data_IF_693269537663
#
_entry.id   IF_693269537663
#
_cell.length_a   1.000
_cell.length_b   1.000
_cell.length_c   1.000
_cell.angle_alpha   90.00
_cell.angle_beta   90.00
_cell.angle_gamma   90.00
#
_symmetry.space_group_name_H-M   'P 1'
#
loop_
_entity.id
_entity.type
_entity.pdbx_description
1 polymer ?
#
# COMPACT_ATOMS: atom_id res chain seq x y z
N UNK A 1 90.82 -8.82 0.58
CA UNK A 1 89.90 -8.31 -0.46
C UNK A 1 89.09 -7.58 0.64
N UNK A 2 88.59 -6.37 0.31
CA UNK A 2 88.01 -5.19 1.30
C UNK A 2 86.71 -5.24 1.46
N UNK A 3 86.38 -4.44 2.10
CA UNK A 3 85.23 -4.29 3.40
C UNK A 3 85.05 -4.61 4.52
N UNK A 4 85.30 -3.78 5.30
CA UNK A 4 84.99 -2.56 6.27
C UNK A 4 83.36 -2.42 6.25
N UNK A 5 82.96 -2.29 7.70
CA UNK A 5 82.94 -1.36 8.62
C UNK A 5 81.36 -0.58 8.82
N UNK A 6 80.87 -1.17 9.24
CA UNK A 6 79.46 0.46 9.60
C UNK A 6 78.16 0.15 10.35
N UNK A 7 77.71 0.75 11.56
CA UNK A 7 76.53 0.89 12.25
C UNK A 7 75.47 0.69 11.86
N UNK A 8 74.20 0.38 12.67
CA UNK A 8 73.32 1.35 13.31
C UNK A 8 71.46 0.72 12.70
N UNK A 9 70.59 0.72 12.98
CA UNK A 9 69.93 1.27 13.19
C UNK A 9 68.80 0.60 14.43
N UNK A 10 68.02 0.72 15.70
CA UNK A 10 66.65 0.60 15.98
C UNK A 10 65.87 1.37 15.09
N UNK A 11 64.65 1.19 14.66
CA UNK A 11 63.74 2.24 13.83
C UNK A 11 62.74 1.03 13.69
N UNK A 12 61.74 1.41 14.52
CA UNK A 12 60.30 1.32 13.90
C UNK A 12 59.54 1.41 12.83
N UNK A 13 59.39 0.58 12.08
CA UNK A 13 58.48 0.36 10.84
C UNK A 13 57.37 0.54 10.57
N UNK A 14 56.53 0.99 11.81
CA UNK A 14 55.55 1.31 11.60
C UNK A 14 54.90 2.32 10.57
N UNK A 15 54.25 1.90 9.38
CA UNK A 15 54.08 2.27 8.29
C UNK A 15 54.58 1.74 7.18
N UNK A 16 53.94 0.96 6.22
CA UNK A 16 52.85 1.81 5.57
C UNK A 16 51.91 0.70 5.07
N UNK A 17 50.35 0.75 5.55
CA UNK A 17 49.26 0.84 4.73
C UNK A 17 48.19 2.30 4.97
N UNK A 18 48.55 3.25 4.81
CA UNK A 18 47.79 4.20 4.71
C UNK A 18 47.71 5.37 3.69
N UNK A 19 48.51 4.58 2.61
CA UNK A 19 48.68 5.36 1.33
C UNK A 19 48.02 4.56 0.31
N UNK A 20 47.11 3.57 0.40
CA UNK A 20 46.36 2.58 -0.70
C UNK A 20 45.27 3.64 -1.12
N UNK A 21 44.97 4.19 -2.26
CA UNK A 21 43.88 4.57 -2.69
C UNK A 21 42.92 3.33 -2.63
N UNK A 22 43.01 2.19 -3.21
CA UNK A 22 42.70 0.56 -2.72
C UNK A 22 42.01 1.02 -1.83
N UNK A 23 41.91 1.36 -0.76
CA UNK A 23 41.69 0.98 0.61
C UNK A 23 40.48 2.80 0.95
N UNK A 24 40.81 3.55 0.20
CA UNK A 24 39.80 4.88 0.19
C UNK A 24 38.40 4.46 -0.08
N UNK A 25 38.65 3.48 -1.82
CA UNK A 25 37.57 3.67 -2.06
C UNK A 25 36.80 2.02 -2.18
N UNK A 26 37.33 1.72 -0.73
CA UNK A 26 37.05 0.80 -0.25
C UNK A 26 35.50 0.54 0.45
N UNK A 27 34.43 -0.07 -0.63
CA UNK A 27 33.11 -0.42 -0.01
C UNK A 27 31.99 0.84 0.61
N UNK A 28 32.14 1.23 -0.50
CA UNK A 28 30.63 2.18 0.11
C UNK A 28 29.55 0.77 0.01
N UNK A 29 29.27 0.35 1.36
CA UNK A 29 27.55 0.12 1.51
C UNK A 29 26.79 0.97 0.18
N UNK A 30 26.46 0.44 -0.87
CA UNK A 30 25.41 1.04 -1.65
C UNK A 30 24.35 0.92 -0.36
N UNK A 31 23.68 2.03 0.14
CA UNK A 31 22.59 2.19 0.59
C UNK A 31 21.58 1.34 0.47
N UNK A 32 21.45 0.17 0.98
CA UNK A 32 20.63 -0.99 0.24
C UNK A 32 19.08 -0.19 -0.63
N UNK A 33 18.77 -0.04 -1.36
CA UNK A 33 18.06 0.37 -2.28
C UNK A 33 17.13 1.37 -1.56
N UNK A 34 16.28 2.18 -2.51
CA UNK A 34 15.60 2.98 -1.64
C UNK A 34 13.88 2.68 -2.47
N UNK A 35 13.94 0.88 -2.22
CA UNK A 35 13.18 0.47 -2.65
C UNK A 35 12.08 0.64 -1.86
N UNK A 36 11.00 1.21 -2.13
CA UNK A 36 9.73 1.05 -0.87
C UNK A 36 9.76 0.00 0.01
N UNK A 37 9.35 -0.15 1.34
CA UNK A 37 8.95 -1.31 1.73
C UNK A 37 7.72 -1.68 1.28
N UNK A 38 8.08 -2.79 0.74
CA UNK A 38 6.84 -4.00 0.26
C UNK A 38 7.16 -3.70 -2.02
N UNK A 39 8.00 -2.77 -2.12
CA UNK A 39 8.63 -3.04 -3.90
C UNK A 39 8.30 -2.03 -4.33
N UNK A 40 8.61 -1.42 -5.47
CA UNK A 40 7.79 -1.31 -6.47
C UNK A 40 6.83 -1.36 -6.45
N UNK A 41 5.45 -0.85 -7.11
CA UNK A 41 4.19 -0.67 -7.29
C UNK A 41 3.36 -2.21 -8.29
N UNK A 42 4.45 -2.83 -8.59
CA UNK A 42 4.14 -4.24 -9.21
C UNK A 42 2.58 -4.71 -8.94
N UNK A 43 1.96 -4.54 -9.95
CA UNK A 43 -0.06 -4.30 -10.13
C UNK A 43 0.05 -5.71 -8.64
N UNK A 44 -0.45 -4.87 -7.64
CA UNK A 44 -0.90 -5.90 -6.57
C UNK A 44 -2.40 -6.16 -7.34
N UNK A 45 -2.41 -7.59 -7.32
CA UNK A 45 -3.79 -8.27 -7.97
C UNK A 45 -3.87 -8.82 -6.83
N UNK A 46 -4.52 -7.56 -6.31
CA UNK A 46 -5.45 -7.95 -5.28
C UNK A 46 -6.65 -8.25 -5.60
N UNK A 47 -6.82 -10.23 -5.81
CA UNK A 47 -7.59 -11.31 -6.22
C UNK A 47 -9.13 -11.11 -5.83
N UNK A 48 -8.86 -9.95 -4.68
CA UNK A 48 -10.62 -9.91 -4.47
C UNK A 48 -11.52 -9.10 -5.93
N UNK A 49 -12.47 -9.49 -5.87
CA UNK A 49 -13.48 -9.58 -6.78
C UNK A 49 -14.36 -8.24 -6.52
N UNK A 50 -15.02 -7.75 -7.32
CA UNK A 50 -15.84 -6.04 -7.05
C UNK A 50 -17.21 -6.87 -6.18
N UNK A 51 -17.54 -6.31 -5.26
CA UNK A 51 -18.92 -6.73 -4.96
C UNK A 51 -19.80 -6.45 -5.61
N UNK A 52 -21.33 -7.04 -5.89
CA UNK A 52 -22.47 -6.87 -6.45
C UNK A 52 -22.50 -5.44 -6.72
N UNK A 53 -23.49 -5.17 -5.40
CA UNK A 53 -24.29 -3.95 -5.67
C UNK A 53 -23.50 -3.10 -4.37
N UNK A 54 -23.23 -1.51 -4.32
CA UNK A 54 -22.87 -0.52 -3.28
C UNK A 54 -24.44 0.08 -3.24
N UNK A 55 -24.99 0.04 -2.05
CA UNK A 55 -26.29 0.21 -1.45
C UNK A 55 -26.43 1.54 -0.99
N UNK A 56 -25.25 2.42 -0.56
CA UNK A 56 -25.09 3.73 0.07
C UNK A 56 -23.66 4.22 0.35
N UNK A 57 -23.17 5.19 0.52
CA UNK A 57 -22.02 5.60 1.08
C UNK A 57 -22.11 7.01 1.93
N UNK A 58 -21.76 7.24 2.99
CA UNK A 58 -22.10 8.13 4.18
C UNK A 58 -20.29 8.40 4.42
N UNK A 59 -20.38 9.70 4.82
CA UNK A 59 -19.66 10.36 5.79
C UNK A 59 -19.78 10.17 7.16
N UNK A 60 -19.12 9.65 8.27
CA UNK A 60 -19.08 9.45 9.47
C UNK A 60 -17.75 10.59 10.28
N UNK A 61 -18.05 11.32 11.03
CA UNK A 61 -17.18 13.01 11.05
C UNK A 61 -16.06 11.71 12.68
N UNK A 62 -15.25 12.07 12.75
CA UNK A 62 -13.52 11.92 13.17
C UNK A 62 -13.15 12.98 13.57
N UNK A 63 -12.05 12.65 14.85
CA UNK A 63 -10.93 13.51 15.27
C UNK A 63 -10.30 14.28 14.60
N UNK A 64 -9.92 13.32 13.63
CA UNK A 64 -8.22 13.09 12.68
C UNK A 64 -9.11 13.06 11.57
N UNK A 65 -9.83 13.45 10.53
CA UNK A 65 -10.26 13.50 9.27
C UNK A 65 -11.88 12.87 8.99
N UNK A 66 -12.56 12.36 8.27
CA UNK A 66 -13.71 11.67 8.38
C UNK A 66 -13.59 10.16 7.84
N UNK A 67 -14.48 9.30 8.38
CA UNK A 67 -14.77 8.07 8.03
C UNK A 67 -15.73 7.59 7.26
N UNK A 68 -15.04 7.36 6.38
CA UNK A 68 -16.33 7.03 5.02
C UNK A 68 -16.94 5.23 5.42
N UNK A 69 -18.09 5.24 5.33
CA UNK A 69 -18.70 4.64 5.48
C UNK A 69 -19.61 3.64 4.10
N UNK A 70 -19.06 2.75 3.55
CA UNK A 70 -19.85 1.85 2.57
C UNK A 70 -20.71 0.52 2.97
N UNK A 71 -22.34 0.53 2.49
CA UNK A 71 -22.80 -0.63 2.71
C UNK A 71 -23.09 -1.25 0.97
N UNK A 72 -23.32 -2.54 1.18
CA UNK A 72 -23.22 -3.11 0.04
C UNK A 72 -23.86 -4.37 -0.03
N UNK A 73 -24.64 -5.48 -0.65
CA UNK A 73 -25.08 -6.01 -1.15
C UNK A 73 -24.09 -7.11 -1.94
N UNK A 74 -23.84 -7.86 -1.66
CA UNK A 74 -22.92 -9.48 -2.17
C UNK A 74 -24.24 -9.88 -3.82
N UNK A 75 -23.37 -10.57 -4.35
CA UNK A 75 -24.02 -11.80 -5.29
C UNK A 75 -24.69 -12.58 -4.66
N UNK A 76 -24.16 -13.54 -3.69
CA UNK A 76 -24.29 -14.13 -2.73
C UNK A 76 -24.19 -14.17 -1.53
N UNK A 77 -24.52 -14.92 -0.69
CA UNK A 77 -24.18 -14.97 0.68
C UNK A 77 -22.61 -15.44 1.10
N UNK A 78 -22.01 -15.67 1.82
CA UNK A 78 -20.23 -16.05 2.69
C UNK A 78 -19.34 -15.08 1.62
N UNK A 79 -19.52 -14.18 1.38
CA UNK A 79 -18.66 -12.96 0.83
C UNK A 79 -17.62 -13.02 1.94
N UNK A 80 -16.42 -12.53 2.52
CA UNK A 80 -15.45 -12.48 3.17
C UNK A 80 -14.47 -11.08 3.03
N UNK A 81 -13.93 -10.70 3.99
CA UNK A 81 -12.64 -9.64 3.51
C UNK A 81 -13.12 -8.54 2.97
N UNK A 82 -14.16 -8.27 3.15
CA UNK A 82 -14.56 -7.27 2.10
C UNK A 82 -13.55 -5.60 2.96
N UNK A 83 -13.10 -5.26 1.57
CA UNK A 83 -11.90 -3.65 1.52
C UNK A 83 -12.22 -2.87 0.52
N UNK A 84 -12.64 -1.52 1.33
CA UNK A 84 -12.26 -0.39 0.36
C UNK A 84 -10.77 -0.31 -0.81
N UNK A 85 -10.46 -0.35 -1.27
CA UNK A 85 -8.76 -0.19 -2.35
C UNK A 85 -9.41 0.96 -3.18
N UNK A 86 -8.14 1.54 -3.17
CA UNK A 86 -8.04 2.96 -4.65
C UNK A 86 -8.18 1.91 -5.67
N UNK A 87 -8.60 2.43 -7.11
CA UNK A 87 -8.58 2.23 -8.46
C UNK A 87 -7.17 2.14 -8.87
N UNK A 88 -6.70 3.08 -8.44
CA UNK A 88 -5.15 3.35 -8.90
C UNK A 88 -3.98 2.90 -7.59
N UNK A 89 -3.22 2.09 -8.21
CA UNK A 89 -2.16 1.48 -6.98
C UNK A 89 -2.05 2.77 -6.60
N UNK A 90 -1.78 3.10 -5.24
CA UNK A 90 -1.43 4.53 -4.44
C UNK A 90 -0.12 3.55 -3.13
N UNK A 91 1.01 4.23 -2.73
CA UNK A 91 1.73 3.83 -1.53
C UNK A 91 1.02 3.24 -0.41
N UNK A 92 1.24 2.43 0.09
CA UNK A 92 0.53 2.08 1.33
C UNK A 92 0.35 3.20 2.21
N UNK A 93 -1.08 3.26 2.67
CA UNK A 93 -1.41 4.40 3.87
C UNK A 93 -1.36 5.78 3.06
N UNK A 94 -1.22 6.50 1.67
CA UNK A 94 -1.63 7.31 1.16
C UNK A 94 -2.50 7.46 0.60
N UNK A 95 -3.66 7.57 0.73
CA UNK A 95 -4.74 8.12 0.29
C UNK A 95 -5.24 9.60 -0.56
N UNK A 96 -5.43 9.83 -1.42
CA UNK A 96 -5.02 10.65 -2.86
C UNK A 96 -6.27 10.89 -4.09
N UNK A 97 -6.78 11.69 -4.09
CA UNK A 97 -7.70 11.70 -4.97
C UNK A 97 -7.06 11.82 -6.58
N UNK A 98 -7.59 12.19 -7.41
CA UNK A 98 -6.73 12.17 -8.98
C UNK A 98 -6.77 13.37 -9.23
N UNK A 99 -6.04 13.96 -10.15
CA UNK A 99 -6.03 15.18 -10.86
C UNK A 99 -7.42 16.45 -10.82
N UNK A 100 -8.42 15.79 -10.79
CA UNK A 100 -9.55 16.19 -10.61
C UNK A 100 -10.19 16.45 -9.16
N UNK A 101 -9.61 15.66 -8.27
CA UNK A 101 -9.76 16.01 -6.75
C UNK A 101 -11.13 14.75 -6.51
N UNK A 102 -10.94 13.89 -7.27
CA UNK A 102 -12.13 12.61 -7.03
C UNK A 102 -11.08 11.59 -6.38
N UNK A 103 -11.76 10.83 -5.41
CA UNK A 103 -10.77 10.15 -4.87
C UNK A 103 -12.19 8.57 -5.19
N UNK A 104 -11.08 7.25 -6.52
CA UNK A 104 -11.69 6.41 -6.86
C UNK A 104 -11.18 4.67 -6.38
N UNK A 105 -12.65 4.68 -5.54
CA UNK A 105 -12.16 3.57 -4.62
C UNK A 105 -13.56 2.20 -5.37
N UNK A 106 -12.35 1.09 -5.62
CA UNK A 106 -13.75 -0.14 -5.48
C UNK A 106 -13.76 -0.93 -4.25
N UNK A 107 -15.05 -1.20 -4.48
CA UNK A 107 -15.37 -1.89 -2.87
C UNK A 107 -14.94 -3.90 -3.72
N UNK A 108 -14.69 -4.51 -3.03
CA UNK A 108 -13.81 -5.84 -3.11
C UNK A 108 -13.88 -6.56 -2.45
N UNK A 109 -13.91 -7.91 -2.51
CA UNK A 109 -14.32 -8.76 -1.16
C UNK A 109 -13.69 -10.28 -1.53
N UNK A 110 -13.76 -11.28 -1.50
CA UNK A 110 -13.43 -13.06 -2.06
C UNK A 110 -15.16 -13.03 -1.74
N UNK A 111 -15.21 -13.99 -2.82
CA UNK A 111 -16.29 -14.77 -2.75
C UNK A 111 -16.30 -15.96 -1.67
N UNK A 112 -17.48 -15.98 -1.53
CA UNK A 112 -17.67 -18.25 -1.18
C UNK A 112 -17.00 -19.34 -2.31
N UNK A 113 -16.32 -20.02 -1.35
CA UNK A 113 -16.27 -21.47 -1.96
C UNK A 113 -16.81 -22.01 -3.03
N UNK A 114 -16.81 -21.92 -4.31
CA UNK A 114 -17.08 -22.77 -5.67
C UNK A 114 -18.09 -24.10 -5.07
N UNK A 115 -19.12 -23.89 -5.22
CA UNK A 115 -19.80 -25.01 -4.83
C UNK A 115 -20.11 -25.50 -3.53
N UNK A 116 -19.93 -24.27 -2.46
CA UNK A 116 -20.68 -24.32 -1.47
C UNK A 116 -22.05 -24.21 -1.41
N UNK A 117 -22.85 -24.25 -0.38
CA UNK A 117 -24.41 -23.60 -0.17
C UNK A 117 -24.55 -22.48 -0.41
N UNK A 118 -23.30 -21.68 0.51
CA UNK A 118 -22.91 -20.40 0.60
C UNK A 118 -23.20 -19.53 -1.11
N UNK A 119 -22.31 -20.41 -1.95
CA UNK A 119 -22.11 -19.67 -3.51
C UNK A 119 -23.73 -19.90 -4.28
N UNK A 120 -24.52 -20.90 -3.96
CA UNK A 120 -25.82 -21.01 -4.25
C UNK A 120 -26.86 -20.39 -4.16
N UNK A 121 -26.82 -19.53 -2.89
CA UNK A 121 -27.95 -18.98 -2.41
C UNK A 121 -27.71 -17.37 -2.23
N UNK A 122 -28.61 -17.07 -3.29
CA UNK A 122 -28.50 -15.65 -3.32
C UNK A 122 -28.23 -14.93 -1.85
N UNK A 123 -28.00 -13.34 -2.28
CA UNK A 123 -27.88 -12.58 -0.67
C UNK A 123 -29.25 -11.79 -0.88
N UNK A 124 -29.35 -11.73 0.57
CA UNK A 124 -30.78 -10.81 0.96
C UNK A 124 -30.44 -9.87 1.59
N UNK A 125 -31.14 -8.77 0.35
CA UNK A 125 -30.96 -7.52 0.97
C UNK A 125 -31.29 -6.97 2.35
N UNK A 126 -32.71 -7.61 3.05
CA UNK A 126 -32.69 -7.32 4.54
C UNK A 126 -31.60 -7.92 5.60
N UNK A 127 -31.18 -8.71 4.99
CA UNK A 127 -29.61 -9.45 6.07
C UNK A 127 -28.76 -9.71 5.97
N UNK A 128 -28.58 -9.87 4.22
CA UNK A 128 -27.07 -10.01 4.41
C UNK A 128 -26.05 -8.77 3.66
N UNK A 129 -26.34 -7.67 4.64
CA UNK A 129 -25.79 -6.27 4.03
C UNK A 129 -24.05 -6.61 4.63
N UNK A 130 -23.46 -6.02 3.52
CA UNK A 130 -21.83 -5.56 4.17
C UNK A 130 -21.28 -4.63 4.14
N UNK A 131 -20.80 -4.35 5.47
CA UNK A 131 -19.85 -2.89 5.67
C UNK A 131 -18.58 -2.63 5.93
N UNK A 132 -18.16 -1.66 4.93
CA UNK A 132 -16.56 -1.26 4.84
C UNK A 132 -16.30 -0.26 5.22
N UNK A 133 -15.14 0.61 6.02
CA UNK A 133 -15.21 1.50 6.04
C UNK A 133 -13.75 1.87 5.95
N UNK A 134 -13.66 2.97 5.40
CA UNK A 134 -11.95 3.47 5.23
C UNK A 134 -11.84 4.92 5.86
N UNK A 135 -11.05 5.23 6.72
CA UNK A 135 -10.32 6.47 7.61
C UNK A 135 -9.71 7.04 6.27
N UNK A 136 -9.99 8.59 6.52
CA UNK A 136 -9.49 9.70 5.70
C UNK A 136 -9.07 10.52 6.45
N UNK A 137 -7.90 10.75 6.09
CA UNK A 137 -6.96 11.71 6.86
C UNK A 137 -7.57 13.44 7.01
N UNK A 138 -7.64 14.24 7.38
CA UNK A 138 -7.73 15.68 7.24
C UNK A 138 -6.64 16.35 6.21
N UNK A 139 -5.29 15.77 5.98
CA UNK A 139 -4.42 16.28 5.19
C UNK A 139 -5.47 15.21 3.37
N UNK A 140 -5.87 14.54 3.88
CA UNK A 140 -5.89 13.59 2.73
C UNK A 140 -7.52 14.10 2.10
N UNK A 141 -8.36 14.50 2.96
CA UNK A 141 -9.33 14.85 2.62
C UNK A 141 -9.23 16.90 1.84
N UNK A 142 -8.43 17.44 2.36
CA UNK A 142 -8.07 18.72 1.82
C UNK A 142 -8.12 18.69 0.30
N UNK A 143 -7.59 17.62 -0.73
CA UNK A 143 -7.76 17.30 -1.85
C UNK A 143 -8.55 16.52 -2.54
N UNK A 144 -9.48 16.04 -1.57
CA UNK A 144 -10.63 15.16 -2.14
C UNK A 144 -12.10 16.19 -1.89
N UNK A 145 -12.72 16.23 -3.23
CA UNK A 145 -13.85 16.81 -3.66
C UNK A 145 -15.30 16.41 -3.84
N UNK A 146 -14.97 14.93 -3.85
CA UNK A 146 -15.60 13.97 -4.29
C UNK A 146 -15.31 12.52 -3.95
N UNK A 147 -16.06 11.24 -3.69
CA UNK A 147 -15.67 9.96 -3.73
C UNK A 147 -16.35 9.58 -4.83
N UNK A 148 -16.01 8.56 -5.98
CA UNK A 148 -16.50 7.80 -6.58
C UNK A 148 -16.20 6.03 -5.94
N UNK A 149 -17.60 5.59 -5.92
CA UNK A 149 -17.02 3.95 -4.85
C UNK A 149 -17.60 3.14 -5.81
N UNK A 150 -17.14 2.30 -6.64
CA UNK A 150 -17.35 1.21 -7.60
C UNK A 150 -17.43 -0.16 -7.03
N UNK A 151 -18.59 -0.89 -7.46
CA UNK A 151 -18.66 -2.45 -7.37
C UNK A 151 -18.92 -3.05 -9.03
N UNK A 152 -19.25 -3.94 -8.87
CA UNK A 152 -19.16 -4.72 -9.65
C UNK A 152 -20.45 -4.38 -11.14
N UNK A 153 -21.52 -4.47 -10.14
CA UNK A 153 -22.47 -3.93 -10.92
C UNK A 153 -23.11 -2.43 -11.08
N UNK A 154 -22.64 -1.50 -10.00
CA UNK A 154 -22.93 -0.16 -10.14
C UNK A 154 -21.51 0.73 -9.25
N UNK A 155 -21.69 1.65 -9.58
CA UNK A 155 -20.83 2.81 -8.89
C UNK A 155 -21.89 4.11 -7.79
N UNK A 156 -21.29 4.24 -6.78
CA UNK A 156 -21.97 5.60 -6.14
C UNK A 156 -20.92 6.50 -6.05
N UNK A 157 -21.76 7.69 -5.83
CA UNK A 157 -20.77 8.87 -5.52
C UNK A 157 -21.21 9.54 -4.31
N UNK A 158 -20.28 10.23 -3.74
CA UNK A 158 -20.40 10.63 -2.13
C UNK A 158 -19.65 11.84 -2.44
N UNK A 159 -20.59 13.25 -2.29
CA UNK A 159 -19.36 14.35 -2.25
C UNK A 159 -19.09 14.86 -0.61
N UNK A 160 -18.22 15.54 -0.50
CA UNK A 160 -17.97 15.74 0.97
C UNK A 160 -18.57 16.70 1.10
#
# INVERSE_FOLDING_TARGET
>A
MLLVAGCGRFGDSMGDSSWNPGTWFGGSNQPQSLEPEGGYPTTNLDGRTGIAHVVSARWEPMYEGRLLVVTAIPATKGWWDVALITEEPLPKGRIRADDTGVLRLRLVGYPPQQNSAASRSAANPASDTITAALTISKEALAGINQVVISGSGNAVTLNK
#
